data_IF_763145615750
#
_entry.id   IF_763145615750
#
_cell.length_a   1.000
_cell.length_b   1.000
_cell.length_c   1.000
_cell.angle_alpha   90.00
_cell.angle_beta   90.00
_cell.angle_gamma   90.00
#
_symmetry.space_group_name_H-M   'P 1'
#
loop_
_entity.id
_entity.type
_entity.pdbx_description
1 polymer ?
#
# COMPACT_ATOMS: atom_id res chain seq x y z
N UNK A 1 11.72 0.21 23.80
CA UNK A 1 10.95 0.27 24.91
C UNK A 1 10.31 -1.09 25.43
N UNK A 2 10.67 -1.94 26.37
CA UNK A 2 9.77 -2.98 26.23
C UNK A 2 8.34 -2.37 27.21
N UNK A 3 7.26 -2.93 25.78
CA UNK A 3 6.10 -2.61 26.56
C UNK A 3 5.77 -4.20 27.05
N UNK A 4 5.74 -4.22 28.29
CA UNK A 4 5.31 -5.31 29.23
C UNK A 4 4.27 -5.15 30.01
N UNK A 5 3.57 -4.75 28.96
CA UNK A 5 1.81 -4.64 29.58
C UNK A 5 0.93 -5.43 28.49
N UNK A 6 0.14 -5.52 28.59
CA UNK A 6 -1.94 -6.47 28.49
C UNK A 6 -2.79 -5.58 27.32
N UNK A 7 -2.56 -5.54 26.52
CA UNK A 7 -3.71 -4.58 25.48
C UNK A 7 -4.79 -5.13 24.71
N UNK A 8 -5.77 -4.24 24.85
CA UNK A 8 -6.81 -5.06 24.05
C UNK A 8 -7.69 -3.96 22.95
N UNK A 9 -8.22 -4.37 21.62
CA UNK A 9 -8.83 -3.82 20.91
C UNK A 9 -9.73 -4.30 20.43
N UNK A 10 -10.69 -3.77 20.19
CA UNK A 10 -11.58 -4.53 18.34
C UNK A 10 -11.58 -4.97 17.25
N UNK A 11 -11.43 -5.79 17.10
CA UNK A 11 -10.70 -6.35 15.60
C UNK A 11 -11.48 -6.27 14.57
N UNK A 12 -12.67 -6.46 14.90
CA UNK A 12 -13.87 -6.57 13.75
C UNK A 12 -14.19 -4.97 13.76
N UNK A 13 -14.31 -4.22 12.15
CA UNK A 13 -14.78 -3.57 11.57
C UNK A 13 -16.27 -3.00 12.51
N UNK A 14 -16.18 -1.80 12.67
CA UNK A 14 -17.80 -1.44 13.97
C UNK A 14 -19.10 -1.14 12.70
N UNK A 15 -19.80 -2.05 13.19
CA UNK A 15 -21.01 -1.85 12.86
C UNK A 15 -21.96 -3.16 13.34
N UNK A 16 -22.57 -3.42 12.91
CA UNK A 16 -23.88 -4.70 12.91
C UNK A 16 -23.69 -5.40 12.27
N UNK A 17 -22.88 -7.08 12.88
CA UNK A 17 -22.61 -8.15 12.34
C UNK A 17 -22.99 -9.19 13.15
N UNK A 18 -22.75 -10.62 12.37
CA UNK A 18 -23.12 -11.88 13.39
C UNK A 18 -21.86 -11.71 14.42
N UNK A 19 -20.53 -11.69 14.53
CA UNK A 19 -19.54 -11.94 15.07
C UNK A 19 -18.65 -10.48 15.49
N UNK A 20 -18.50 -10.22 16.36
CA UNK A 20 -17.58 -9.24 16.96
C UNK A 20 -16.21 -9.71 17.43
N UNK A 21 -15.19 -9.42 17.36
CA UNK A 21 -13.73 -10.23 17.71
C UNK A 21 -13.45 -8.93 18.55
N UNK A 22 -13.03 -9.31 20.00
CA UNK A 22 -12.17 -8.55 21.31
C UNK A 22 -10.78 -9.23 20.39
N UNK A 23 -9.72 -8.46 21.14
CA UNK A 23 -8.37 -9.26 20.97
C UNK A 23 -7.72 -8.53 21.99
N UNK A 24 -7.32 -9.87 22.46
CA UNK A 24 -5.89 -9.22 23.88
C UNK A 24 -4.71 -10.14 23.23
N UNK A 25 -3.33 -8.89 23.73
CA UNK A 25 -2.47 -9.23 23.85
C UNK A 25 -1.10 -9.07 25.06
N UNK A 26 -0.57 -9.75 25.13
CA UNK A 26 0.43 -9.19 26.42
C UNK A 26 0.37 -10.86 27.69
N UNK A 27 1.68 -10.68 28.10
CA UNK A 27 1.44 -11.73 29.19
C UNK A 27 0.41 -12.41 30.23
N UNK A 28 0.05 -10.90 30.52
CA UNK A 28 -1.64 -11.40 31.14
C UNK A 28 -3.12 -11.87 30.45
N UNK A 29 -2.70 -12.01 29.10
CA UNK A 29 -3.66 -12.21 28.38
C UNK A 29 -4.97 -13.35 28.98
N UNK A 30 -4.15 -14.32 28.81
CA UNK A 30 -4.60 -15.57 29.53
C UNK A 30 -5.29 -15.21 30.95
N UNK A 31 -4.37 -15.22 32.14
CA UNK A 31 -4.98 -15.13 33.32
C UNK A 31 -6.03 -14.16 33.65
N UNK A 32 -6.30 -13.10 33.15
CA UNK A 32 -7.28 -11.65 32.76
C UNK A 32 -8.35 -12.58 32.15
N UNK A 33 -8.39 -13.01 30.83
CA UNK A 33 -9.53 -13.60 30.39
C UNK A 33 -10.25 -14.63 31.12
N UNK A 34 -9.21 -15.45 31.78
CA UNK A 34 -9.72 -16.44 32.21
C UNK A 34 -10.66 -16.16 33.90
N UNK A 35 -10.47 -15.18 34.13
CA UNK A 35 -10.88 -14.58 35.32
C UNK A 35 -12.40 -13.92 34.70
N UNK A 36 -12.45 -13.52 33.57
CA UNK A 36 -14.04 -13.15 32.85
C UNK A 36 -14.69 -14.27 32.54
N UNK A 37 -14.12 -15.20 32.07
CA UNK A 37 -14.47 -16.59 30.87
C UNK A 37 -15.21 -17.63 31.68
N UNK A 38 -16.70 -17.98 32.07
CA UNK A 38 -17.07 -19.12 32.59
C UNK A 38 -17.43 -19.95 31.24
N UNK A 39 -16.31 -20.70 31.58
CA UNK A 39 -16.62 -22.15 30.39
C UNK A 39 -17.53 -22.94 30.54
N UNK A 40 -18.32 -23.54 29.78
CA UNK A 40 -19.10 -24.41 29.78
C UNK A 40 -18.48 -26.07 30.20
N UNK A 41 -17.26 -26.17 30.02
CA UNK A 41 -16.21 -27.30 30.64
C UNK A 41 -15.66 -26.96 31.86
N UNK A 42 -15.27 -27.69 32.15
CA UNK A 42 -14.51 -28.16 33.99
C UNK A 42 -13.23 -27.64 34.01
N UNK A 43 -12.20 -27.79 32.96
CA UNK A 43 -10.89 -27.29 32.17
C UNK A 43 -10.87 -25.79 32.46
N UNK A 44 -9.83 -25.28 32.87
CA UNK A 44 -9.25 -23.45 33.19
C UNK A 44 -8.73 -23.28 31.81
N UNK A 45 -9.07 -22.13 31.09
CA UNK A 45 -8.53 -21.59 29.85
C UNK A 45 -6.78 -21.95 29.90
N UNK A 46 -6.17 -21.36 30.99
CA UNK A 46 -4.50 -21.62 30.91
C UNK A 46 -4.08 -22.83 30.96
N UNK A 47 -4.92 -24.01 31.46
CA UNK A 47 -4.67 -25.99 31.36
C UNK A 47 -4.96 -26.41 29.68
N UNK A 48 -5.50 -25.39 28.81
CA UNK A 48 -6.10 -25.64 27.15
C UNK A 48 -4.73 -25.54 26.51
N UNK A 49 -5.35 -26.51 25.39
CA UNK A 49 -3.78 -26.52 24.27
C UNK A 49 -3.73 -25.63 23.53
N UNK A 50 -2.98 -25.26 23.11
CA UNK A 50 -2.64 -23.86 22.42
C UNK A 50 -3.47 -23.81 21.00
N UNK A 51 -3.80 -23.28 20.38
CA UNK A 51 -4.75 -22.69 19.37
C UNK A 51 -5.71 -23.59 19.14
N UNK A 52 -6.75 -23.52 20.79
CA UNK A 52 -8.13 -24.15 21.01
C UNK A 52 -9.29 -23.08 21.06
N UNK A 53 -10.01 -23.24 20.41
CA UNK A 53 -11.60 -23.03 21.02
C UNK A 53 -12.46 -23.72 22.08
N UNK A 54 -12.73 -22.23 23.40
CA UNK A 54 -13.36 -22.55 24.11
C UNK A 54 -14.93 -21.61 24.00
N UNK A 55 -15.74 -22.57 24.38
CA UNK A 55 -17.27 -22.25 24.04
C UNK A 55 -17.44 -22.17 25.44
N UNK A 56 -18.06 -20.52 25.99
CA UNK A 56 -18.63 -20.61 27.49
C UNK A 56 -19.20 -18.97 27.20
N UNK A 57 -18.99 -18.29 28.48
CA UNK A 57 -19.68 -16.65 28.85
C UNK A 57 -18.52 -15.91 29.13
N UNK A 58 -18.47 -14.81 28.91
CA UNK A 58 -18.14 -13.42 29.57
C UNK A 58 -19.14 -13.17 30.42
N UNK A 59 -18.41 -13.13 32.00
CA UNK A 59 -19.52 -12.82 33.03
C UNK A 59 -18.54 -11.58 33.79
N UNK A 60 -19.21 -10.61 34.07
CA UNK A 60 -18.74 -9.66 35.33
C UNK A 60 -18.63 -10.37 36.79
N UNK A 61 -17.52 -10.24 37.25
CA UNK A 61 -17.07 -11.20 38.47
C UNK A 61 -17.93 -10.51 39.96
N UNK A 62 -18.07 -8.76 39.63
CA UNK A 62 -18.39 -8.13 40.55
C UNK A 62 -20.26 -8.24 40.91
N UNK A 63 -20.53 -8.09 39.55
CA UNK A 63 -21.97 -8.27 39.19
C UNK A 63 -22.40 -9.75 39.62
N UNK A 64 -21.93 -10.70 39.12
CA UNK A 64 -22.36 -12.24 38.36
C UNK A 64 -23.22 -11.94 37.44
N UNK A 65 -23.08 -11.00 36.38
CA UNK A 65 -24.20 -10.69 35.12
C UNK A 65 -23.16 -11.31 34.48
N UNK A 66 -23.77 -12.23 33.07
CA UNK A 66 -23.38 -12.65 32.06
C UNK A 66 -23.91 -11.39 31.11
N UNK A 67 -22.45 -10.90 30.06
CA UNK A 67 -22.46 -9.82 29.53
C UNK A 67 -22.72 -10.85 28.01
N UNK A 68 -22.32 -11.82 27.46
CA UNK A 68 -22.51 -12.67 26.12
C UNK A 68 -22.23 -14.06 26.24
N UNK A 69 -22.58 -15.14 25.69
CA UNK A 69 -21.98 -16.12 25.26
C UNK A 69 -20.90 -16.15 24.15
N UNK A 70 -19.54 -16.92 24.12
CA UNK A 70 -18.61 -16.27 23.61
C UNK A 70 -17.82 -17.91 23.22
N UNK A 71 -17.13 -17.39 22.13
CA UNK A 71 -16.05 -18.55 21.72
C UNK A 71 -14.78 -17.56 22.13
N UNK A 72 -13.74 -18.53 23.12
CA UNK A 72 -12.37 -17.99 23.05
C UNK A 72 -11.59 -18.66 22.62
N UNK A 73 -10.78 -18.19 21.66
CA UNK A 73 -9.46 -18.52 20.64
C UNK A 73 -8.39 -18.29 21.28
N UNK A 74 -6.94 -19.30 22.00
CA UNK A 74 -5.98 -19.14 22.68
C UNK A 74 -5.09 -19.27 21.41
N UNK A 75 -3.95 -18.23 21.58
CA UNK A 75 -2.84 -18.34 21.04
C UNK A 75 -1.64 -18.27 22.05
N UNK A 76 -1.00 -19.00 22.29
CA UNK A 76 0.38 -18.93 23.14
C UNK A 76 1.76 -18.25 22.58
N UNK A 77 2.12 -17.68 22.91
CA UNK A 77 3.51 -17.37 22.27
C UNK A 77 4.44 -18.05 22.32
N UNK A 78 5.19 -18.37 21.28
CA UNK A 78 5.43 -17.28 20.40
C UNK A 78 4.71 -17.62 18.99
N UNK A 79 4.02 -18.78 18.96
CA UNK A 79 3.04 -18.53 17.87
C UNK A 79 1.68 -18.14 17.91
N UNK A 80 1.85 -17.08 18.15
CA UNK A 80 0.32 -16.02 18.10
C UNK A 80 0.35 -14.96 17.09
N UNK A 81 -0.16 -13.93 17.13
CA UNK A 81 -0.01 -12.97 16.07
C UNK A 81 0.84 -11.51 16.92
N UNK A 82 0.85 -11.80 17.64
CA UNK A 82 2.43 -10.60 18.06
C UNK A 82 3.59 -11.50 19.01
N UNK A 83 3.70 -12.49 18.68
CA UNK A 83 4.12 -13.69 19.40
C UNK A 83 4.37 -13.76 20.66
N UNK A 84 3.75 -12.73 21.31
CA UNK A 84 3.12 -12.50 22.68
C UNK A 84 1.64 -13.86 22.62
N UNK A 85 1.53 -13.77 24.44
CA UNK A 85 0.16 -14.90 24.61
C UNK A 85 -0.89 -13.95 24.00
N UNK A 86 -1.63 -14.44 23.34
CA UNK A 86 -2.82 -13.61 22.90
C UNK A 86 -4.32 -14.22 22.70
N UNK A 87 -5.42 -13.83 23.26
CA UNK A 87 -6.14 -14.05 23.39
C UNK A 87 -7.37 -13.53 22.51
N UNK A 88 -8.00 -14.37 21.48
CA UNK A 88 -9.53 -13.57 20.82
C UNK A 88 -10.65 -13.79 21.54
N UNK A 89 -11.52 -12.99 21.60
CA UNK A 89 -12.73 -13.28 22.80
C UNK A 89 -13.82 -13.04 20.99
N UNK A 90 -14.25 -14.25 20.43
CA UNK A 90 -15.55 -14.05 19.53
C UNK A 90 -17.23 -13.88 20.35
N UNK A 91 -17.31 -12.60 20.02
CA UNK A 91 -19.08 -12.57 20.77
C UNK A 91 -19.82 -12.49 20.03
N UNK A 92 -20.98 -12.65 19.74
CA UNK A 92 -22.40 -11.55 18.68
C UNK A 92 -21.76 -10.06 18.51
N UNK A 93 -22.46 -9.81 17.24
CA UNK A 93 -21.12 -8.77 16.80
C UNK A 93 -22.42 -6.99 16.65
N UNK A 94 -22.76 -7.01 18.12
CA UNK A 94 -23.77 -5.99 18.49
C UNK A 94 -22.49 -4.97 19.03
N UNK A 95 -22.64 -3.75 18.89
CA UNK A 95 -22.06 -3.03 19.43
C UNK A 95 -22.32 -2.54 20.70
N UNK A 96 -23.14 -3.06 21.38
CA UNK A 96 -23.09 -3.25 23.07
C UNK A 96 -22.54 -4.01 23.60
N UNK A 97 -22.36 -5.74 23.28
CA UNK A 97 -21.98 -6.55 23.72
C UNK A 97 -20.40 -6.47 23.60
N UNK A 98 -20.26 -5.72 22.49
CA UNK A 98 -18.72 -5.47 22.02
C UNK A 98 -17.76 -4.52 22.97
N UNK A 99 -18.61 -3.29 22.84
CA UNK A 99 -18.15 -2.73 23.84
C UNK A 99 -18.10 -2.91 25.77
N UNK A 100 -19.04 -3.52 26.19
CA UNK A 100 -19.17 -3.97 27.37
C UNK A 100 -17.82 -4.70 27.50
N UNK A 101 -17.90 -5.79 26.78
CA UNK A 101 -16.92 -7.09 26.77
C UNK A 101 -15.39 -5.84 26.85
N UNK A 102 -15.17 -5.29 25.95
CA UNK A 102 -13.36 -4.12 25.73
C UNK A 102 -13.60 -3.62 27.35
N UNK A 103 -15.03 -2.49 27.81
CA UNK A 103 -14.63 -2.00 28.84
C UNK A 103 -14.61 -2.75 29.80
N UNK A 104 -15.04 -4.12 30.26
CA UNK A 104 -14.95 -5.25 31.31
C UNK A 104 -12.82 -5.28 31.47
N UNK A 105 -12.76 -5.56 30.21
CA UNK A 105 -11.27 -6.15 30.01
C UNK A 105 -10.62 -5.10 30.75
N UNK A 106 -10.73 -3.60 30.45
CA UNK A 106 -10.14 -2.40 30.57
C UNK A 106 -10.26 -2.09 32.26
N UNK A 107 -11.41 -2.44 32.57
CA UNK A 107 -11.65 -2.38 33.99
C UNK A 107 -10.69 -3.33 34.75
N UNK A 108 -10.08 -4.69 34.10
CA UNK A 108 -9.29 -5.23 34.73
C UNK A 108 -7.44 -4.98 34.34
N UNK A 109 -7.02 -4.01 34.36
CA UNK A 109 -5.95 -3.88 33.86
C UNK A 109 -5.04 -4.34 32.46
N UNK A 110 -6.67 -3.43 31.78
CA UNK A 110 -6.12 -4.18 30.14
C UNK A 110 -6.20 -2.68 29.83
N UNK A 111 -5.02 -2.20 29.36
CA UNK A 111 -5.20 -1.10 28.56
C UNK A 111 -5.47 -1.03 26.57
N UNK A 112 -6.22 -0.39 26.23
CA UNK A 112 -6.35 0.12 25.10
C UNK A 112 -5.23 -0.20 23.98
N UNK A 113 -5.55 -1.48 23.22
CA UNK A 113 -4.23 -0.77 22.37
C UNK A 113 -4.51 0.75 21.13
N UNK A 114 -3.10 1.39 21.01
CA UNK A 114 -2.99 2.19 19.70
C UNK A 114 -3.36 1.57 18.29
N UNK A 115 -3.26 2.34 17.39
CA UNK A 115 -3.28 1.98 16.21
C UNK A 115 -2.53 1.23 15.78
N UNK A 116 -2.54 0.50 15.01
CA UNK A 116 -1.50 -0.55 14.34
C UNK A 116 -0.15 -1.24 15.51
N UNK A 117 -0.55 -1.18 17.10
CA UNK A 117 -0.16 -1.86 17.96
C UNK A 117 0.32 -3.43 17.89
N UNK A 118 -0.70 -4.00 17.94
CA UNK A 118 -0.86 -5.37 17.57
C UNK A 118 0.22 -5.98 16.64
N UNK A 119 0.39 -5.04 15.41
CA UNK A 119 1.44 -5.23 14.23
C UNK A 119 2.92 -4.87 14.33
N UNK A 120 3.25 -3.79 15.01
CA UNK A 120 3.94 -2.97 15.84
C UNK A 120 5.09 -4.00 16.90
N UNK A 121 3.71 -4.55 17.72
CA UNK A 121 4.83 -6.00 18.62
C UNK A 121 4.93 -7.12 17.72
N UNK A 122 4.75 -7.34 16.80
CA UNK A 122 4.48 -8.61 16.08
C UNK A 122 6.13 -8.12 15.48
N UNK A 123 6.28 -6.90 14.84
CA UNK A 123 7.48 -6.48 14.74
C UNK A 123 8.66 -6.34 15.30
N UNK A 124 8.16 -5.77 16.50
CA UNK A 124 9.32 -5.29 17.72
C UNK A 124 9.58 -6.93 17.89
N UNK A 125 9.05 -7.90 18.25
CA UNK A 125 9.13 -9.16 18.43
C UNK A 125 9.86 -10.30 17.33
N UNK A 126 10.25 -9.57 15.89
CA UNK A 126 10.89 -10.48 15.34
C UNK A 126 9.93 -11.30 14.53
N UNK A 127 8.66 -11.33 14.15
CA UNK A 127 7.71 -11.98 13.83
C UNK A 127 7.95 -11.69 12.38
N UNK A 128 7.82 -10.58 12.14
CA UNK A 128 7.73 -9.87 11.14
C UNK A 128 8.54 -9.16 11.15
N UNK A 129 9.18 -8.60 9.60
CA UNK A 129 10.09 -7.11 9.00
C UNK A 129 9.14 -6.35 9.24
N UNK A 130 9.61 -5.18 8.53
CA UNK A 130 8.97 -3.66 8.26
C UNK A 130 8.32 -3.63 6.91
N UNK A 131 8.68 -4.44 5.97
CA UNK A 131 7.70 -4.41 4.82
C UNK A 131 6.65 -5.30 4.58
N UNK A 132 6.95 -6.77 5.57
CA UNK A 132 5.65 -7.51 5.86
C UNK A 132 4.31 -6.72 7.02
N UNK A 133 5.07 -5.87 7.59
CA UNK A 133 4.24 -4.80 8.19
C UNK A 133 3.15 -3.91 7.53
N UNK A 134 3.88 -3.59 6.46
CA UNK A 134 3.31 -2.32 5.37
C UNK A 134 2.40 -3.34 4.84
N UNK A 135 3.00 -4.58 4.02
CA UNK A 135 2.30 -5.61 3.24
C UNK A 135 0.80 -5.61 3.98
N UNK A 136 0.37 -5.93 5.23
CA UNK A 136 -0.57 -6.05 6.25
C UNK A 136 -1.75 -5.00 5.53
N UNK A 137 -1.01 -3.74 5.90
CA UNK A 137 -2.09 -2.62 5.60
C UNK A 137 -2.18 -2.78 3.74
N UNK A 138 -1.65 -3.07 2.86
CA UNK A 138 -1.75 -3.15 1.82
C UNK A 138 -2.92 -4.64 1.21
N UNK A 139 -2.55 -5.61 2.09
CA UNK A 139 -3.62 -6.60 1.89
C UNK A 139 -5.16 -6.11 2.72
N UNK A 140 -5.25 -5.79 3.90
CA UNK A 140 -6.47 -4.86 4.03
C UNK A 140 -7.34 -4.38 3.45
N UNK A 141 -6.26 -2.87 2.54
CA UNK A 141 -6.69 -1.88 1.73
C UNK A 141 -6.87 -2.32 0.00
N UNK A 142 -6.52 -3.60 -0.02
CA UNK A 142 -6.42 -4.12 -1.78
C UNK A 142 -8.14 -3.92 -2.01
N UNK A 143 -7.61 -3.45 -3.26
CA UNK A 143 -9.53 -3.31 -3.65
C UNK A 143 -9.48 -4.10 -5.27
N UNK A 144 -8.26 -4.66 -5.49
CA UNK A 144 -8.55 -5.63 -6.73
C UNK A 144 -7.70 -6.95 -6.34
N UNK A 145 -7.88 -7.95 -7.02
CA UNK A 145 -7.39 -9.71 -7.09
C UNK A 145 -5.82 -9.01 -7.31
N UNK A 146 -5.23 -7.89 -8.11
CA UNK A 146 -3.77 -8.27 -8.53
C UNK A 146 -3.23 -7.50 -7.31
N UNK A 147 -4.00 -6.39 -6.36
CA UNK A 147 -3.10 -5.83 -5.33
C UNK A 147 -3.61 -6.39 -4.46
N UNK A 148 -4.30 -7.39 -4.10
CA UNK A 148 -4.09 -8.40 -3.09
C UNK A 148 -2.82 -9.59 -3.07
N UNK A 149 -2.87 -10.01 -4.53
CA UNK A 149 -2.21 -11.16 -4.85
C UNK A 149 -0.33 -10.28 -4.60
N UNK A 150 0.12 -9.28 -4.99
CA UNK A 150 1.35 -8.06 -4.82
C UNK A 150 1.31 -8.14 -3.42
N UNK A 151 0.62 -7.77 -2.51
CA UNK A 151 0.29 -7.39 -1.03
C UNK A 151 0.76 -8.41 -0.42
N UNK A 152 0.06 -10.07 -0.55
CA UNK A 152 0.54 -11.17 0.06
C UNK A 152 1.79 -11.63 -0.46
N UNK A 153 2.57 -11.43 -1.60
CA UNK A 153 3.57 -11.97 -2.23
C UNK A 153 4.86 -11.31 -1.42
N UNK A 154 4.28 -9.80 -0.83
CA UNK A 154 5.44 -9.20 0.00
C UNK A 154 5.31 -9.55 1.48
N UNK A 155 3.80 -9.84 2.11
CA UNK A 155 3.74 -10.58 3.39
C UNK A 155 4.89 -11.87 3.67
N UNK A 156 4.55 -12.32 2.23
CA UNK A 156 5.59 -13.66 2.03
C UNK A 156 7.09 -13.69 2.34
N UNK A 157 7.52 -12.41 1.71
CA UNK A 157 8.50 -11.75 2.05
C UNK A 157 9.79 -11.74 0.93
N UNK A 158 9.14 -11.55 -0.32
CA UNK A 158 9.89 -11.37 -1.63
C UNK A 158 10.95 -10.27 -1.49
N UNK A 159 10.38 -9.29 -1.03
CA UNK A 159 11.53 -8.12 -1.03
C UNK A 159 12.33 -8.01 0.43
N UNK A 160 11.94 -8.78 1.36
CA UNK A 160 12.59 -9.28 2.75
C UNK A 160 13.97 -9.70 1.99
N UNK A 161 13.42 -11.17 1.21
CA UNK A 161 14.76 -11.67 1.03
C UNK A 161 15.67 -11.34 0.10
N UNK A 162 14.91 -10.36 -0.88
CA UNK A 162 16.02 -9.99 -1.91
C UNK A 162 17.36 -8.73 -0.58
N UNK A 163 16.42 -8.14 -0.38
CA UNK A 163 16.89 -7.16 0.53
C UNK A 163 17.88 -7.71 1.67
N UNK A 164 18.02 -8.76 1.94
CA UNK A 164 19.08 -9.75 2.71
C UNK A 164 19.86 -9.98 2.16
N UNK A 165 19.88 -10.50 0.72
CA UNK A 165 20.55 -11.44 0.44
C UNK A 165 21.70 -10.50 -0.48
N UNK A 166 21.34 -9.38 -0.85
CA UNK A 166 22.02 -8.04 -1.27
C UNK A 166 22.82 -7.57 0.12
N UNK A 167 22.39 -7.50 1.28
CA UNK A 167 22.92 -6.98 2.18
C UNK A 167 23.92 -8.48 3.06
N UNK A 168 23.47 -9.58 2.76
CA UNK A 168 24.92 -10.94 2.79
C UNK A 168 25.73 -10.50 2.03
N UNK A 169 25.62 -10.10 0.71
CA UNK A 169 26.66 -9.87 -0.50
C UNK A 169 27.60 -8.32 -0.31
N UNK A 170 27.03 -7.48 0.56
CA UNK A 170 27.67 -6.27 1.09
C UNK A 170 28.57 -6.11 2.26
N UNK A 171 27.77 -6.76 3.15
CA UNK A 171 28.60 -6.69 4.82
C UNK A 171 29.28 -7.90 4.66
N UNK A 172 29.61 -8.98 3.79
CA UNK A 172 31.14 -9.60 3.33
C UNK A 172 31.64 -9.22 2.39
N UNK A 173 31.33 -8.01 1.32
CA UNK A 173 32.37 -7.51 0.91
C UNK A 173 33.30 -6.02 1.71
N UNK A 174 32.17 -5.59 3.11
CA UNK A 174 32.67 -4.57 3.95
C UNK A 174 34.02 -5.19 4.42
N UNK A 175 33.84 -6.01 5.54
CA UNK A 175 34.47 -6.85 6.15
C UNK A 175 35.88 -7.51 5.61
N UNK A 176 35.62 -7.92 4.39
CA UNK A 176 36.97 -8.24 3.30
C UNK A 176 38.05 -7.00 3.45
N UNK A 177 37.59 -5.79 2.53
CA UNK A 177 37.94 -4.77 2.71
C UNK A 177 38.72 -4.43 4.06
N UNK A 178 38.04 -3.90 4.81
CA UNK A 178 37.85 -3.53 6.61
C UNK A 178 39.60 -4.42 6.70
N UNK A 179 39.68 -5.70 6.70
CA UNK A 179 40.83 -6.31 6.81
C UNK A 179 41.94 -5.82 6.11
N UNK A 180 41.41 -5.69 4.72
CA UNK A 180 42.75 -5.32 3.78
C UNK A 180 43.19 -3.74 4.91
N UNK A 181 42.16 -2.97 5.30
CA UNK A 181 42.84 -1.83 5.54
C UNK A 181 43.40 -2.14 6.94
N UNK A 182 42.79 -3.13 7.98
CA UNK A 182 43.56 -2.83 9.24
C UNK A 182 44.93 -3.69 9.00
N UNK A 183 45.17 -4.24 8.28
CA UNK A 183 46.47 -5.49 8.51
C UNK A 183 47.16 -5.64 6.95
N UNK A 184 47.70 -4.25 6.85
CA UNK A 184 48.59 -4.36 5.18
C UNK A 184 49.55 -5.25 5.22
N UNK A 185 49.97 -5.12 6.67
CA UNK A 185 51.06 -6.13 6.43
C UNK A 185 51.19 -7.60 6.80
N UNK A 186 50.37 -7.88 6.79
CA UNK A 186 49.88 -9.67 6.71
C UNK A 186 49.53 -9.90 5.41
N UNK A 187 50.21 -11.06 4.72
CA UNK A 187 49.98 -11.83 3.06
C UNK A 187 48.65 -12.41 3.27
N UNK A 188 47.99 -11.04 3.24
CA UNK A 188 46.21 -11.31 3.28
C UNK A 188 46.64 -10.83 1.43
N UNK A 189 45.93 -11.81 0.42
CA UNK A 189 45.34 -11.82 -0.80
C UNK A 189 45.06 -9.96 -0.91
N UNK A 190 45.13 -9.14 -1.08
CA UNK A 190 45.07 -8.07 -1.83
C UNK A 190 43.58 -8.31 -2.63
N UNK A 191 42.60 -7.59 -1.82
CA UNK A 191 41.38 -7.06 -2.69
C UNK A 191 41.69 -6.58 -4.25
N UNK A 192 41.45 -7.02 -4.98
CA UNK A 192 41.79 -6.11 -6.06
C UNK A 192 40.31 -5.52 -6.61
N UNK A 193 40.67 -4.25 -6.97
CA UNK A 193 39.90 -3.14 -7.81
C UNK A 193 38.69 -3.97 -8.91
N UNK A 194 39.20 -5.08 -9.49
CA UNK A 194 38.64 -5.89 -10.17
C UNK A 194 37.44 -6.55 -9.70
N UNK A 195 38.15 -7.95 -9.09
CA UNK A 195 37.17 -8.72 -7.74
C UNK A 195 36.14 -8.01 -7.22
N UNK A 196 36.61 -6.71 -6.20
CA UNK A 196 35.46 -5.64 -6.04
C UNK A 196 34.13 -5.59 -7.20
N UNK A 197 34.63 -4.83 -8.35
CA UNK A 197 33.72 -4.28 -9.49
C UNK A 197 32.80 -5.66 -9.82
N UNK A 198 33.91 -7.07 -9.91
CA UNK A 198 33.03 -8.42 -10.75
C UNK A 198 31.69 -8.60 -9.69
N UNK A 199 31.74 -8.43 -8.43
CA UNK A 199 30.75 -8.84 -7.35
C UNK A 199 29.86 -7.51 -7.33
N UNK A 200 30.07 -6.43 -7.02
CA UNK A 200 29.12 -4.96 -7.44
C UNK A 200 28.48 -4.75 -8.53
N UNK A 201 29.13 -5.99 -9.61
CA UNK A 201 27.95 -5.57 -11.19
C UNK A 201 26.83 -6.68 -10.69
N UNK A 202 26.68 -7.49 -10.76
CA UNK A 202 25.46 -8.66 -10.30
C UNK A 202 24.74 -7.57 -9.34
N UNK A 203 24.85 -7.38 -7.91
CA UNK A 203 24.08 -6.59 -7.32
C UNK A 203 23.40 -5.68 -7.85
N UNK A 204 24.40 -4.32 -8.53
CA UNK A 204 23.41 -3.49 -9.39
C UNK A 204 22.44 -3.74 -10.57
N UNK A 205 22.74 -4.76 -11.17
CA UNK A 205 21.60 -5.32 -12.05
C UNK A 205 20.84 -5.79 -10.80
N UNK A 206 20.81 -6.85 -10.70
CA UNK A 206 19.51 -7.06 -9.20
C UNK A 206 18.84 -6.15 -9.25
N UNK A 207 19.37 -4.83 -8.51
CA UNK A 207 18.35 -3.88 -8.16
C UNK A 207 18.14 -3.37 -8.74
N UNK A 208 18.52 -3.19 -10.29
CA UNK A 208 18.34 -2.24 -11.52
C UNK A 208 16.63 -3.46 -11.91
N UNK A 209 16.87 -4.62 -11.91
CA UNK A 209 15.67 -5.46 -12.38
C UNK A 209 14.72 -5.29 -11.26
N UNK A 210 15.00 -5.33 -10.28
CA UNK A 210 13.71 -4.67 -9.07
C UNK A 210 13.15 -3.46 -9.37
N UNK A 211 14.03 -2.51 -9.56
CA UNK A 211 13.77 -1.12 -9.77
C UNK A 211 12.81 -0.83 -10.82
N UNK A 212 12.81 -1.77 -12.10
CA UNK A 212 12.96 -1.69 -13.22
C UNK A 212 10.73 -2.38 -13.27
N UNK A 213 10.50 -2.90 -12.09
CA UNK A 213 9.11 -3.05 -11.56
C UNK A 213 8.21 -2.03 -10.59
N UNK A 214 9.23 -0.89 -10.39
CA UNK A 214 8.64 0.45 -9.38
C UNK A 214 7.52 0.88 -9.93
N UNK A 215 7.14 1.31 -11.30
CA UNK A 215 6.20 1.67 -11.58
C UNK A 215 5.00 0.49 -11.88
N UNK A 216 5.08 -0.34 -12.14
CA UNK A 216 4.18 -1.54 -11.78
C UNK A 216 3.36 -1.79 -11.24
N UNK A 217 4.35 -1.79 -9.93
CA UNK A 217 4.13 -2.30 -8.79
C UNK A 217 3.57 -1.05 -8.07
N UNK A 218 3.67 -0.44 -7.99
CA UNK A 218 2.76 1.33 -7.65
C UNK A 218 1.78 1.33 -7.83
N UNK A 219 1.18 1.38 -9.35
CA UNK A 219 0.21 1.73 -10.23
C UNK A 219 -0.84 0.53 -9.60
N UNK A 220 -0.20 -1.27 -10.00
CA UNK A 220 -1.33 -2.41 -8.80
C UNK A 220 -1.92 -2.28 -7.62
N UNK A 221 -1.10 -1.14 -6.87
CA UNK A 221 -0.98 -1.38 -5.48
C UNK A 221 -1.77 -0.11 -5.06
N UNK A 222 -1.62 1.18 -5.56
CA UNK A 222 -2.37 2.50 -5.50
C UNK A 222 -3.75 2.49 -6.50
N UNK A 223 -3.60 2.17 -7.36
CA UNK A 223 -4.32 2.19 -8.44
C UNK A 223 -4.08 3.69 -9.36
N UNK A 224 -4.83 3.80 -10.83
CA UNK A 224 -4.27 4.09 -11.38
C UNK A 224 -5.35 5.91 -10.59
N UNK A 225 -4.86 6.77 -10.79
CA UNK A 225 -5.41 8.01 -10.77
C UNK A 225 -5.79 8.42 -12.22
N UNK A 226 -7.27 8.67 -12.57
CA UNK A 226 -7.66 8.57 -13.62
C UNK A 226 -8.68 10.11 -13.89
N UNK A 227 -8.28 11.22 -14.50
CA UNK A 227 -8.65 12.63 -14.32
C UNK A 227 -9.83 12.89 -15.75
N UNK A 228 -11.04 12.91 -15.56
CA UNK A 228 -12.00 13.45 -16.84
C UNK A 228 -12.32 15.03 -16.95
N UNK A 229 -11.63 15.40 -17.98
CA UNK A 229 -11.50 16.98 -18.46
C UNK A 229 -12.60 17.03 -19.67
N UNK A 230 -13.39 18.28 -19.57
CA UNK A 230 -13.93 18.81 -21.24
C UNK A 230 -14.39 19.23 -20.85
N UNK A 231 -15.43 20.43 -22.20
CA UNK A 231 -16.68 21.42 -21.58
C UNK A 231 -17.76 20.75 -21.53
N UNK A 232 -18.65 21.82 -20.72
CA UNK A 232 -19.85 21.10 -20.07
C UNK A 232 -20.84 20.75 -21.51
N UNK A 233 -21.40 19.22 -21.76
CA UNK A 233 -22.30 19.45 -22.10
C UNK A 233 -21.33 17.97 -23.72
N UNK A 234 -19.80 18.04 -23.94
CA UNK A 234 -19.00 17.61 -24.12
C UNK A 234 -19.28 15.63 -23.89
N UNK A 235 -20.12 15.20 -22.67
CA UNK A 235 -20.08 14.05 -23.01
C UNK A 235 -19.30 13.15 -21.70
N UNK A 236 -18.57 14.44 -20.73
CA UNK A 236 -18.33 13.74 -19.48
C UNK A 236 -18.63 12.55 -18.47
N UNK A 237 -20.28 13.09 -17.92
CA UNK A 237 -20.74 12.19 -17.26
C UNK A 237 -21.72 10.87 -18.13
N UNK A 238 -21.84 10.93 -19.48
CA UNK A 238 -22.26 10.05 -20.19
C UNK A 238 -20.85 8.81 -19.93
N UNK A 239 -19.96 9.22 -20.09
CA UNK A 239 -18.65 8.37 -20.23
C UNK A 239 -18.54 7.65 -18.84
N UNK A 240 -18.31 8.11 -18.19
CA UNK A 240 -18.51 8.32 -16.68
C UNK A 240 -19.20 6.85 -15.94
N UNK A 241 -20.76 7.09 -16.52
CA UNK A 241 -21.53 6.52 -16.69
C UNK A 241 -21.74 5.35 -17.28
N UNK A 242 -21.30 5.07 -18.26
CA UNK A 242 -20.95 4.25 -19.21
C UNK A 242 -19.74 3.31 -18.47
N UNK A 243 -18.69 4.24 -18.09
CA UNK A 243 -17.42 2.72 -17.30
C UNK A 243 -17.92 2.17 -16.63
N UNK A 244 -18.93 3.04 -15.48
CA UNK A 244 -19.82 2.65 -13.84
C UNK A 244 -20.32 1.41 -14.14
N UNK A 245 -20.85 1.55 -15.21
CA UNK A 245 -22.48 0.46 -15.37
C UNK A 245 -21.52 -1.07 -16.01
N UNK A 246 -20.16 -1.47 -16.19
CA UNK A 246 -19.72 -2.59 -17.31
C UNK A 246 -18.79 -2.47 -15.99
N UNK A 247 -17.80 -1.58 -14.88
CA UNK A 247 -16.34 -2.25 -13.89
C UNK A 247 -17.28 -1.70 -12.96
N UNK A 248 -17.86 -1.43 -12.37
CA UNK A 248 -18.40 -0.94 -10.68
C UNK A 248 -17.53 -1.73 -9.57
N UNK A 249 -16.39 -1.29 -8.92
CA UNK A 249 -15.79 -1.92 -8.09
C UNK A 249 -16.74 -1.91 -6.79
N UNK A 250 -16.86 -3.17 -6.21
CA UNK A 250 -18.15 -3.66 -4.84
C UNK A 250 -16.86 -2.95 -3.81
N UNK A 251 -17.20 -1.38 -3.86
CA UNK A 251 -16.79 -0.49 -2.49
C UNK A 251 -17.27 -0.54 -1.76
N UNK A 252 -16.95 -1.76 -0.77
CA UNK A 252 -18.11 -1.34 0.97
C UNK A 252 -17.73 0.00 1.38
N UNK A 253 -19.18 1.20 1.74
CA UNK A 253 -19.22 2.04 2.63
C UNK A 253 -18.76 1.93 3.50
N UNK A 254 -17.40 2.04 3.68
CA UNK A 254 -16.99 2.57 5.21
C UNK A 254 -17.31 3.65 5.51
N UNK A 255 -17.95 3.54 6.90
CA UNK A 255 -19.17 4.72 7.61
C UNK A 255 -17.31 5.77 8.02
N UNK A 256 -17.38 7.02 7.21
CA UNK A 256 -16.22 8.13 7.98
C UNK A 256 -15.66 8.73 6.49
N UNK A 257 -15.31 8.27 5.17
CA UNK A 257 -14.76 8.80 4.44
C UNK A 257 -15.37 9.05 3.12
N UNK A 258 -16.91 9.47 3.32
CA UNK A 258 -17.76 10.49 2.61
C UNK A 258 -18.00 11.99 2.71
N UNK A 259 -16.59 12.46 3.14
CA UNK A 259 -16.96 14.00 3.17
C UNK A 259 -16.85 15.06 1.85
N UNK A 260 -15.75 14.38 1.06
CA UNK A 260 -14.86 14.94 0.48
C UNK A 260 -15.18 14.30 -1.44
N UNK A 261 -16.58 14.28 -1.67
CA UNK A 261 -17.25 13.80 -3.25
C UNK A 261 -16.82 14.01 -3.80
N UNK A 262 -16.49 13.48 -5.20
CA UNK A 262 -16.37 13.22 -6.79
C UNK A 262 -15.37 12.35 -7.03
N UNK A 263 -15.14 11.52 -6.07
CA UNK A 263 -14.20 9.81 -6.26
C UNK A 263 -14.92 8.74 -6.20
N UNK A 264 -14.96 7.61 -7.60
CA UNK A 264 -15.60 7.13 -8.31
C UNK A 264 -14.30 5.83 -8.44
N UNK A 265 -14.44 4.61 -7.87
CA UNK A 265 -13.43 3.36 -8.10
C UNK A 265 -14.32 2.28 -8.85
N UNK A 266 -13.26 1.87 -9.34
CA UNK A 266 -13.85 0.95 -11.02
C UNK A 266 -12.60 0.17 -11.12
N UNK A 267 -12.97 -1.22 -11.72
CA UNK A 267 -11.92 -2.40 -12.12
C UNK A 267 -11.58 -2.01 -13.59
N UNK A 268 -10.35 -2.29 -14.05
CA UNK A 268 -10.29 -2.08 -15.10
C UNK A 268 -9.26 -3.08 -15.45
N UNK A 269 -8.93 -4.50 -15.82
CA UNK A 269 -8.03 -5.09 -16.31
C UNK A 269 -7.40 -5.57 -15.06
N UNK A 270 -8.04 -5.79 -13.92
CA UNK A 270 -7.34 -6.07 -12.31
C UNK A 270 -6.63 -5.08 -11.87
N UNK A 271 -6.74 -3.92 -12.45
CA UNK A 271 -6.54 -2.84 -11.67
C UNK A 271 -7.34 -2.17 -11.16
N UNK A 272 -6.98 -1.22 -10.15
CA UNK A 272 -8.56 -0.13 -9.64
C UNK A 272 -8.12 1.35 -10.25
N UNK A 273 -9.09 1.69 -10.76
CA UNK A 273 -9.19 2.97 -11.09
C UNK A 273 -9.89 4.04 -10.53
N UNK A 274 -9.20 5.15 -9.88
CA UNK A 274 -9.86 6.32 -9.22
C UNK A 274 -9.95 7.06 -9.84
N UNK A 275 -11.54 7.49 -10.24
CA UNK A 275 -11.95 8.60 -11.16
C UNK A 275 -12.31 9.89 -10.96
N UNK A 276 -11.75 10.88 -11.21
CA UNK A 276 -12.52 12.20 -10.59
C UNK A 276 -13.13 12.87 -11.26
N UNK A 277 -14.03 13.40 -11.11
CA UNK A 277 -14.59 14.16 -12.17
C UNK A 277 -14.48 15.51 -11.71
N UNK A 278 -13.92 16.59 -12.48
CA UNK A 278 -13.85 17.90 -12.51
C UNK A 278 -15.33 18.49 -12.75
N UNK A 279 -16.47 18.09 -13.23
CA UNK A 279 -17.03 19.10 -13.42
C UNK A 279 -18.07 18.87 -12.17
N UNK A 280 -18.21 18.18 -11.74
CA UNK A 280 -18.72 18.23 -10.47
C UNK A 280 -18.25 19.26 -9.25
N UNK A 281 -16.80 19.55 -9.77
CA UNK A 281 -15.98 20.76 -8.68
C UNK A 281 -16.36 21.83 -9.30
N UNK A 282 -17.01 22.46 -10.35
CA UNK A 282 -17.10 23.64 -10.72
C UNK A 282 -18.93 23.75 -10.61
N UNK A 283 -19.79 22.80 -9.99
CA UNK A 283 -21.16 23.24 -9.77
C UNK A 283 -21.89 23.71 -8.49
N UNK A 284 -21.00 24.26 -8.00
CA UNK A 284 -21.81 25.34 -6.66
C UNK A 284 -21.27 26.63 -6.85
N UNK A 285 -22.51 27.46 -7.52
CA UNK A 285 -22.56 28.30 -6.92
C UNK A 285 -22.49 29.12 -5.94
N UNK A 286 -21.78 29.78 -5.91
CA UNK A 286 -20.99 30.94 -4.82
C UNK A 286 -19.29 31.04 -4.47
N UNK A 287 -18.50 32.23 -4.63
CA UNK A 287 -17.37 32.44 -4.14
C UNK A 287 -15.87 30.94 -3.85
N UNK A 288 -16.55 30.08 -4.20
CA UNK A 288 -15.90 28.73 -4.92
C UNK A 288 -15.17 28.92 -6.12
N UNK A 289 -15.36 29.58 -7.04
CA UNK A 289 -15.10 29.09 -8.17
C UNK A 289 -13.36 29.14 -8.93
N UNK A 290 -12.89 30.14 -7.90
CA UNK A 290 -11.78 29.72 -7.66
C UNK A 290 -10.76 28.95 -7.18
N UNK A 291 -11.11 28.92 -6.00
CA UNK A 291 -10.46 27.36 -5.64
C UNK A 291 -11.26 25.83 -6.06
N UNK A 292 -12.02 25.81 -6.86
CA UNK A 292 -12.63 24.71 -7.48
C UNK A 292 -11.63 24.75 -8.90
N UNK A 293 -10.70 25.87 -9.70
CA UNK A 293 -10.35 25.37 -10.56
C UNK A 293 -8.48 25.63 -10.36
N UNK A 294 -8.52 25.98 -9.11
CA UNK A 294 -6.87 25.20 -8.00
C UNK A 294 -6.72 23.87 -7.75
N UNK A 295 -7.82 23.09 -7.29
CA UNK A 295 -8.30 22.07 -6.77
C UNK A 295 -8.24 21.07 -7.87
N UNK A 296 -8.73 21.54 -9.50
CA UNK A 296 -8.66 20.98 -10.67
C UNK A 296 -7.42 21.05 -11.41
N UNK A 297 -6.93 21.78 -11.00
CA UNK A 297 -5.36 21.72 -11.99
C UNK A 297 -4.28 21.14 -11.15
N UNK A 298 -4.67 20.67 -9.38
CA UNK A 298 -4.05 19.75 -8.48
C UNK A 298 -4.14 18.12 -8.87
N UNK A 299 -5.36 18.22 -9.28
CA UNK A 299 -6.11 17.20 -9.68
C UNK A 299 -4.86 16.49 -11.13
N UNK A 300 -5.33 17.41 -11.98
CA UNK A 300 -5.17 16.94 -13.53
C UNK A 300 -2.95 16.96 -13.34
N UNK A 301 -2.43 17.58 -12.52
CA UNK A 301 -1.35 17.34 -11.93
C UNK A 301 -0.70 15.96 -11.66
N UNK A 302 -1.68 15.58 -10.76
CA UNK A 302 -1.13 14.97 -9.93
C UNK A 302 -1.80 13.24 -10.62
N UNK A 303 -2.50 13.36 -11.77
CA UNK A 303 -3.33 12.30 -12.12
C UNK A 303 -2.11 11.46 -13.24
N UNK A 304 -2.54 10.03 -13.14
CA UNK A 304 -1.51 9.14 -14.10
C UNK A 304 -2.57 9.26 -15.43
N UNK A 305 -3.52 9.31 -15.61
CA UNK A 305 -3.97 9.38 -16.93
C UNK A 305 -5.34 10.74 -16.90
N UNK A 306 -5.38 11.71 -18.17
CA UNK A 306 -5.95 12.29 -18.33
C UNK A 306 -7.06 12.02 -19.21
N UNK A 307 -8.04 11.87 -19.35
CA UNK A 307 -8.91 11.75 -20.37
C UNK A 307 -9.73 13.25 -20.64
N UNK A 308 -9.36 13.45 -21.84
CA UNK A 308 -9.75 15.20 -22.52
C UNK A 308 -10.70 14.43 -23.69
N UNK A 309 -12.15 14.92 -22.87
CA UNK A 309 -13.37 14.51 -23.85
C UNK A 309 -13.96 15.78 -24.54
N UNK A 310 -14.00 15.84 -25.72
CA UNK A 310 -14.09 16.80 -26.96
C UNK A 310 -15.20 16.48 -27.52
N UNK A 311 -16.58 17.15 -28.06
CA UNK A 311 -17.43 16.83 -28.87
C UNK A 311 -17.04 17.09 -30.26
N UNK A 312 -16.84 15.78 -31.07
CA UNK A 312 -16.37 15.45 -31.84
C UNK A 312 -17.50 15.81 -33.38
N UNK A 313 -18.70 16.68 -32.93
CA UNK A 313 -19.67 16.65 -33.59
C UNK A 313 -19.72 18.67 -34.18
N UNK A 314 -18.75 18.95 -33.23
CA UNK A 314 -19.05 20.65 -34.01
C UNK A 314 -17.64 20.82 -33.70
N UNK A 315 -17.27 22.07 -34.56
CA UNK A 315 -15.87 22.57 -34.67
C UNK A 315 -15.44 23.11 -32.66
N UNK A 316 -14.07 22.62 -32.98
CA UNK A 316 -13.38 23.11 -31.44
C UNK A 316 -13.60 24.54 -31.11
N UNK A 317 -14.10 24.65 -29.70
CA UNK A 317 -14.57 25.93 -29.18
C UNK A 317 -12.80 26.55 -28.18
N UNK A 318 -12.67 27.94 -28.08
CA UNK A 318 -11.52 28.43 -27.24
C UNK A 318 -11.91 28.02 -26.02
N UNK A 319 -12.51 27.73 -25.59
CA UNK A 319 -12.76 27.18 -24.55
C UNK A 319 -12.35 25.16 -24.08
N UNK A 320 -12.49 24.68 -25.24
CA UNK A 320 -11.65 23.23 -25.73
C UNK A 320 -10.62 23.15 -25.85
N UNK A 321 -9.72 24.39 -26.78
CA UNK A 321 -8.25 24.91 -27.01
C UNK A 321 -7.46 24.87 -25.35
N UNK A 322 -8.02 25.90 -25.13
CA UNK A 322 -7.54 26.18 -23.30
C UNK A 322 -7.18 24.62 -22.71
N UNK A 323 -8.60 23.96 -22.79
CA UNK A 323 -8.39 22.76 -21.82
C UNK A 323 -7.39 22.03 -22.57
N UNK A 324 -7.32 21.84 -23.80
CA UNK A 324 -6.28 20.92 -24.74
C UNK A 324 -4.93 21.25 -24.44
N UNK A 325 -4.88 22.76 -24.11
CA UNK A 325 -3.51 23.62 -24.11
C UNK A 325 -3.00 22.95 -22.66
N UNK A 326 -3.65 23.29 -21.72
CA UNK A 326 -3.82 23.30 -20.38
C UNK A 326 -2.83 21.59 -20.14
N UNK A 327 -3.42 20.17 -20.78
CA UNK A 327 -3.12 19.24 -20.43
C UNK A 327 -2.33 18.26 -21.27
N UNK A 328 -1.36 19.15 -22.35
CA UNK A 328 -0.61 19.04 -23.36
C UNK A 328 0.57 18.60 -22.30
N UNK A 329 1.50 17.94 -23.02
CA UNK A 329 2.64 16.96 -22.16
C UNK A 329 2.32 16.42 -21.09
N UNK A 330 1.15 16.11 -20.89
CA UNK A 330 0.47 15.34 -19.94
C UNK A 330 0.34 13.73 -20.44
N UNK A 331 0.13 12.93 -19.32
CA UNK A 331 -0.30 11.23 -20.27
C UNK A 331 -1.58 11.48 -20.20
N UNK A 332 -2.06 11.73 -21.43
CA UNK A 332 -3.62 12.96 -21.88
C UNK A 332 -3.98 11.65 -23.23
N UNK A 333 -5.13 11.24 -22.96
CA UNK A 333 -6.03 10.53 -24.07
C UNK A 333 -7.13 11.82 -24.48
N UNK A 334 -6.86 11.95 -25.33
CA UNK A 334 -8.23 12.86 -26.21
C UNK A 334 -8.78 12.01 -26.76
N UNK A 335 -10.39 12.15 -26.18
CA UNK A 335 -11.46 11.38 -26.68
C UNK A 335 -12.61 12.03 -27.42
N UNK A 336 -12.47 12.03 -28.70
CA UNK A 336 -13.71 12.71 -29.64
C UNK A 336 -15.11 12.35 -29.50
N UNK A 337 -15.58 12.43 -28.83
CA UNK A 337 -16.87 11.99 -28.50
C UNK A 337 -18.05 11.87 -29.38
N UNK A 338 -19.16 11.72 -29.25
CA UNK A 338 -20.44 11.49 -30.46
C UNK A 338 -19.81 10.77 -31.48
N UNK A 339 -18.77 9.95 -31.54
CA UNK A 339 -18.71 9.00 -33.00
C UNK A 339 -20.07 8.26 -34.20
N UNK A 340 -20.89 8.45 -33.01
CA UNK A 340 -22.23 8.13 -33.40
C UNK A 340 -23.09 9.29 -34.36
N UNK A 341 -22.28 10.23 -34.55
CA UNK A 341 -22.62 11.23 -35.30
C UNK A 341 -21.73 11.87 -36.49
N UNK A 342 -21.92 12.56 -37.39
CA UNK A 342 -20.86 13.00 -38.33
C UNK A 342 -19.92 14.12 -37.97
N UNK A 343 -18.78 13.50 -37.85
CA UNK A 343 -17.57 14.13 -36.99
C UNK A 343 -16.90 15.33 -37.85
N UNK A 344 -16.86 16.75 -37.14
CA UNK A 344 -15.65 17.72 -37.32
C UNK A 344 -14.62 17.90 -36.84
N UNK A 345 -14.41 17.52 -35.88
CA UNK A 345 -12.93 17.45 -35.31
C UNK A 345 -11.89 16.38 -36.08
N UNK A 346 -10.87 16.95 -36.93
CA UNK A 346 -9.73 15.74 -37.00
C UNK A 346 -8.91 15.97 -36.55
N UNK A 347 -8.06 14.57 -36.28
CA UNK A 347 -6.74 14.46 -35.22
C UNK A 347 -5.68 15.53 -35.35
N UNK A 348 -5.66 15.89 -36.81
CA UNK A 348 -4.50 17.12 -37.17
C UNK A 348 -5.09 18.23 -35.94
N UNK A 349 -6.57 18.98 -36.32
CA UNK A 349 -7.25 19.95 -35.53
C UNK A 349 -6.90 19.92 -34.15
N UNK A 350 -6.88 18.53 -33.24
CA UNK A 350 -5.98 18.52 -31.95
C UNK A 350 -4.76 18.68 -31.59
N UNK A 351 -4.11 17.87 -32.81
CA UNK A 351 -2.50 18.19 -32.74
C UNK A 351 -1.90 19.39 -32.61
N UNK A 352 -2.45 20.56 -33.27
CA UNK A 352 -2.28 21.67 -33.45
C UNK A 352 -2.20 22.84 -32.45
N UNK A 353 -2.57 21.85 -31.00
CA UNK A 353 -3.45 22.63 -29.79
C UNK A 353 -2.16 21.82 -28.47
N UNK A 354 -1.33 20.60 -28.92
CA UNK A 354 -0.56 19.87 -27.80
C UNK A 354 -0.23 18.82 -28.75
N UNK A 355 0.79 18.07 -27.72
CA UNK A 355 1.09 17.10 -27.00
C UNK A 355 0.48 15.86 -26.63
N UNK A 356 -0.06 14.67 -26.85
CA UNK A 356 -0.82 13.78 -26.22
C UNK A 356 -0.26 12.57 -26.56
N UNK A 357 -0.60 11.78 -25.31
CA UNK A 357 -0.32 10.12 -26.08
C UNK A 357 -1.54 9.63 -26.98
N UNK A 358 -2.53 9.74 -27.08
CA UNK A 358 -3.41 9.10 -27.85
C UNK A 358 -4.55 10.00 -28.21
N UNK A 359 -5.46 9.91 -29.33
CA UNK A 359 -6.72 10.93 -29.37
C UNK A 359 -7.27 9.35 -30.17
N UNK A 360 -8.40 9.40 -29.66
CA UNK A 360 -9.44 7.98 -29.93
C UNK A 360 -10.65 8.62 -30.01
N UNK A 361 -11.91 7.50 -30.79
CA UNK A 361 -12.97 8.46 -31.35
C UNK A 361 -14.07 7.37 -30.74
N UNK A 362 -14.85 7.52 -29.55
CA UNK A 362 -15.99 7.20 -28.91
C UNK A 362 -17.32 7.15 -28.92
N UNK A 363 -18.23 6.73 -28.97
CA UNK A 363 -19.38 7.04 -28.65
C UNK A 363 -19.57 6.79 -26.99
N UNK A 364 -19.83 7.59 -26.12
CA UNK A 364 -20.14 7.40 -24.39
C UNK A 364 -21.54 6.98 -24.68
N UNK A 365 -22.57 7.39 -25.41
CA UNK A 365 -23.58 6.98 -25.89
C UNK A 365 -23.97 4.76 -25.59
N UNK A 366 -22.78 4.50 -26.83
CA UNK A 366 -22.90 3.23 -27.50
C UNK A 366 -22.11 2.48 -26.38
N UNK A 367 -21.44 2.94 -24.94
CA UNK A 367 -20.39 2.76 -24.35
C UNK A 367 -18.86 2.12 -24.71
N UNK A 368 -18.85 2.51 -25.89
CA UNK A 368 -17.24 2.07 -26.49
C UNK A 368 -15.93 3.10 -25.80
N UNK A 369 -16.13 4.09 -24.80
CA UNK A 369 -15.03 4.59 -23.89
C UNK A 369 -14.64 3.27 -22.89
N UNK A 370 -15.26 2.04 -22.62
CA UNK A 370 -14.47 0.58 -22.00
C UNK A 370 -13.43 0.11 -22.31
N UNK A 371 -13.19 -0.32 -23.82
CA UNK A 371 -12.40 -0.88 -24.48
C UNK A 371 -11.20 -0.13 -24.77
N UNK A 372 -11.25 1.60 -24.93
CA UNK A 372 -10.65 2.28 -25.22
C UNK A 372 -10.12 2.14 -24.09
N UNK A 373 -10.13 2.59 -22.82
CA UNK A 373 -9.70 2.70 -21.27
C UNK A 373 -8.62 1.26 -21.14
N UNK A 374 -9.51 0.23 -21.27
CA UNK A 374 -8.35 -0.74 -21.04
C UNK A 374 -7.39 -1.42 -21.96
N UNK A 375 -7.38 -0.79 -23.18
CA UNK A 375 -6.22 -0.63 -23.58
C UNK A 375 -5.05 0.08 -23.06
N UNK A 376 -5.10 1.41 -22.88
CA UNK A 376 -4.23 2.21 -22.49
C UNK A 376 -3.98 2.07 -20.95
N UNK A 377 -4.93 1.38 -20.60
CA UNK A 377 -4.53 0.78 -18.85
C UNK A 377 -3.35 -0.13 -18.98
N UNK A 378 -4.02 -1.19 -19.71
CA UNK A 378 -2.60 -2.09 -20.03
C UNK A 378 -1.03 -1.31 -20.65
N UNK A 379 -1.30 -0.90 -21.46
CA UNK A 379 -0.06 -0.15 -21.81
C UNK A 379 0.13 0.11 -20.72
N UNK A 380 -0.55 1.44 -19.98
CA UNK A 380 0.14 2.37 -18.72
C UNK A 380 0.99 1.14 -17.75
N UNK A 381 0.60 0.26 -17.57
CA UNK A 381 0.77 -0.82 -16.10
C UNK A 381 2.02 -1.63 -16.92
N UNK A 382 1.74 -1.98 -18.42
CA UNK A 382 2.19 -3.29 -18.25
C UNK A 382 3.23 -2.99 -19.84
N UNK A 383 3.53 -1.56 -20.76
CA UNK A 383 4.05 -1.20 -21.53
C UNK A 383 4.13 -2.30 -22.80
N UNK A 384 2.75 -2.63 -22.72
CA UNK A 384 2.21 -3.75 -24.04
C UNK A 384 2.56 -5.17 -24.05
N UNK A 385 3.92 -5.53 -22.72
CA UNK A 385 3.94 -6.21 -22.06
C UNK A 385 3.20 -7.35 -21.40
N UNK A 386 3.13 -8.52 -21.96
CA UNK A 386 2.36 -10.19 -21.28
C UNK A 386 2.48 -9.90 -19.53
N UNK A 387 1.56 -9.90 -18.93
CA UNK A 387 1.59 -10.10 -17.17
C UNK A 387 3.05 -11.59 -17.20
N UNK A 388 4.03 -10.68 -16.38
CA UNK A 388 4.77 -11.56 -15.95
C UNK A 388 4.06 -12.19 -14.65
N UNK A 389 4.20 -13.87 -14.41
CA UNK A 389 3.75 -14.60 -12.92
C UNK A 389 5.23 -14.94 -12.14
N UNK A 390 5.55 -14.16 -11.34
CA UNK A 390 6.71 -14.62 -10.10
C UNK A 390 7.52 -13.83 -10.15
N UNK A 391 7.72 -13.08 -10.70
CA UNK A 391 8.95 -11.59 -10.60
C UNK A 391 9.16 -10.88 -8.87
N UNK A 392 9.66 -10.76 -8.47
CA UNK A 392 9.74 -9.96 -7.22
C UNK A 392 9.58 -8.57 -7.80
N UNK A 393 8.57 -7.83 -7.14
CA UNK A 393 7.78 -6.70 -7.68
C UNK A 393 7.87 -5.45 -6.17
N UNK A 394 8.44 -4.50 -6.22
CA UNK A 394 8.85 -3.32 -5.37
C UNK A 394 7.55 -2.39 -5.82
N UNK A 395 6.69 -2.05 -4.47
CA UNK A 395 5.74 -1.41 -5.04
C UNK A 395 5.48 0.18 -3.90
N UNK A 396 6.09 -0.26 -3.11
CA UNK A 396 6.26 0.60 -1.40
C UNK A 396 6.64 1.99 -1.96
N UNK A 397 6.70 3.12 -2.25
CA UNK A 397 7.44 3.98 -2.38
C UNK A 397 8.30 4.70 -1.62
N UNK A 398 8.48 4.11 -0.24
CA UNK A 398 9.58 4.50 0.30
C UNK A 398 10.63 3.13 0.45
N UNK A 399 10.30 2.24 -0.10
CA UNK A 399 11.21 0.85 -0.47
C UNK A 399 11.52 1.25 -1.78
N UNK A 400 11.27 1.98 -2.76
CA UNK A 400 11.51 2.45 -4.23
C UNK A 400 12.78 3.47 -3.70
N UNK A 401 12.24 4.49 -3.03
CA UNK A 401 13.66 5.59 -2.56
C UNK A 401 14.79 5.50 -1.61
N UNK A 402 14.55 4.12 -0.92
CA UNK A 402 15.59 3.62 -0.43
C UNK A 402 16.42 2.38 -0.89
N UNK A 403 15.45 1.66 -1.87
CA UNK A 403 16.57 0.98 -2.75
C UNK A 403 17.25 1.83 -3.85
N UNK A 404 16.75 2.94 -4.49
CA UNK A 404 17.23 4.07 -5.10
C UNK A 404 18.87 4.56 -4.97
N UNK A 405 18.41 5.31 -3.63
CA UNK A 405 19.41 5.58 -2.44
C UNK A 405 20.63 4.64 -2.55
N UNK A 406 20.15 3.60 -2.17
CA UNK A 406 21.45 2.21 -1.80
C UNK A 406 22.00 1.95 -3.17
N UNK A 407 21.63 1.93 -3.99
CA UNK A 407 21.88 1.44 -5.48
C UNK A 407 22.82 2.79 -6.07
N UNK A 408 22.35 3.97 -5.35
CA UNK A 408 23.57 5.44 -6.29
C UNK A 408 24.52 4.96 -5.01
N UNK A 409 24.52 4.56 -3.89
CA UNK A 409 26.02 4.29 -3.03
C UNK A 409 26.56 3.32 -3.66
N UNK A 410 26.11 2.32 -4.07
CA UNK A 410 27.18 1.01 -4.90
C UNK A 410 27.75 1.67 -6.22
N UNK A 411 26.80 2.50 -6.87
CA UNK A 411 27.59 3.45 -7.79
C UNK A 411 28.98 4.01 -7.71
N UNK A 412 28.26 4.95 -6.61
CA UNK A 412 29.83 5.42 -6.17
C UNK A 412 30.52 4.76 -5.56
N UNK A 413 30.56 3.42 -4.94
CA UNK A 413 31.72 3.26 -4.93
C UNK A 413 32.29 2.56 -5.98
N UNK A 414 31.22 1.60 -7.09
CA UNK A 414 32.42 1.49 -7.71
C UNK A 414 33.05 2.99 -8.94
N UNK A 415 32.43 4.08 -8.88
CA UNK A 415 32.99 5.56 -9.48
C UNK A 415 34.51 5.47 -8.26
N UNK A 416 34.46 5.61 -7.18
CA UNK A 416 35.54 5.66 -6.48
C UNK A 416 36.63 4.58 -6.83
N UNK A 417 36.39 2.93 -7.22
CA UNK A 417 37.08 1.84 -7.52
C UNK A 417 37.71 2.30 -9.07
N UNK A 418 37.30 3.13 -9.50
CA UNK A 418 37.19 3.79 -11.05
C UNK A 418 38.57 4.55 -10.92
N UNK A 419 38.34 5.22 -10.00
CA UNK A 419 38.93 6.86 -10.05
C UNK A 419 40.62 6.51 -9.02
N UNK A 420 40.78 5.40 -9.11
CA UNK A 420 41.41 4.83 -7.88
C UNK A 420 41.59 5.35 -6.70
N UNK A 421 40.65 5.57 -5.87
CA UNK A 421 40.61 5.88 -4.70
C UNK A 421 41.27 5.08 -3.04
N UNK A 422 41.43 5.36 -2.10
CA UNK A 422 42.01 4.44 -1.03
C UNK A 422 40.60 3.81 -0.87
N UNK A 423 40.50 2.41 -0.45
CA UNK A 423 39.57 1.47 -0.44
C UNK A 423 38.47 1.66 0.99
N UNK A 424 39.42 2.87 1.81
CA UNK A 424 38.30 3.34 3.02
C UNK A 424 37.37 4.34 2.45
N UNK A 425 36.80 4.71 0.88
CA UNK A 425 36.17 5.39 0.62
C UNK A 425 35.12 4.50 0.42
N UNK A 426 35.58 3.67 -0.80
CA UNK A 426 34.60 2.09 -1.55
C UNK A 426 33.78 1.47 -0.17
N UNK A 427 34.65 0.98 1.20
CA UNK A 427 34.09 0.44 2.32
C UNK A 427 33.03 1.41 2.87
N UNK A 428 33.12 2.66 2.73
CA UNK A 428 32.07 3.34 3.27
C UNK A 428 30.90 3.86 2.55
N UNK A 429 31.40 3.97 1.34
CA UNK A 429 30.00 3.74 0.68
C UNK A 429 28.84 2.62 0.30
N UNK A 430 29.61 1.55 0.64
CA UNK A 430 28.96 0.35 0.62
C UNK A 430 28.51 0.10 1.90
N UNK A 431 28.93 0.29 3.31
CA UNK A 431 28.36 0.66 4.63
C UNK A 431 26.79 1.37 4.42
N UNK A 432 27.17 2.49 3.76
CA UNK A 432 25.91 3.48 3.58
C UNK A 432 25.04 2.69 2.57
N UNK A 433 25.39 1.86 1.88
CA UNK A 433 23.68 1.64 0.71
C UNK A 433 23.31 0.19 1.93
N UNK A 434 24.64 -0.61 2.59
CA UNK A 434 24.15 -1.46 3.71
C UNK A 434 22.86 -0.96 4.33
N UNK A 435 23.48 0.08 5.02
CA UNK A 435 22.23 0.72 5.99
C UNK A 435 21.06 1.62 5.93
N UNK A 436 21.09 1.89 4.22
CA UNK A 436 19.90 2.54 3.68
C UNK A 436 19.17 1.06 3.21
N UNK A 437 19.54 -0.12 2.85
CA UNK A 437 18.88 -1.42 2.79
C UNK A 437 18.10 -2.18 3.78
N UNK A 438 18.67 -1.72 5.06
CA UNK A 438 18.55 -2.39 6.46
C UNK A 438 17.29 -1.49 6.70
N UNK A 439 17.21 0.34 6.32
CA UNK A 439 16.12 0.64 6.30
C UNK A 439 14.66 0.14 5.76
N UNK A 440 14.62 -0.55 4.53
CA UNK A 440 13.63 -1.06 4.02
C UNK A 440 13.26 -2.24 4.92
N UNK A 441 13.86 -3.10 5.83
CA UNK A 441 13.17 -4.04 6.37
C UNK A 441 13.34 -3.86 8.04
N UNK A 442 13.89 -2.48 8.13
CA UNK A 442 13.78 -2.02 9.39
C UNK A 442 14.20 -2.40 10.72
N UNK A 443 15.68 -2.95 10.31
CA UNK A 443 16.70 -3.68 10.94
C UNK A 443 17.47 -2.36 11.36
N UNK A 444 17.70 -1.43 11.32
CA UNK A 444 18.15 0.36 10.90
C UNK A 444 17.92 1.55 11.67
N UNK A 445 16.21 1.31 11.95
CA UNK A 445 15.26 2.10 11.49
C UNK A 445 14.90 2.58 12.96
N UNK A 446 14.92 4.08 13.29
CA UNK A 446 14.67 4.97 14.43
C UNK A 446 13.66 4.45 15.05
N UNK A 447 13.11 4.69 16.67
CA UNK A 447 11.86 4.45 16.82
C UNK A 447 10.79 5.20 16.67
N UNK A 448 10.95 6.87 15.98
CA UNK A 448 10.41 7.32 16.21
C UNK A 448 9.59 7.32 14.70
N UNK A 449 10.66 6.80 14.06
CA UNK A 449 9.70 6.25 12.79
C UNK A 449 8.68 4.76 12.54
N UNK A 450 8.93 4.62 13.29
CA UNK A 450 8.22 3.39 13.78
C UNK A 450 7.02 3.87 14.07
N UNK A 451 7.03 4.43 14.86
CA UNK A 451 5.78 5.12 15.60
C UNK A 451 4.62 5.87 14.69
N UNK A 452 5.48 6.87 13.88
CA UNK A 452 4.52 7.45 12.74
C UNK A 452 4.16 6.06 11.75
N UNK A 453 4.80 5.31 11.43
CA UNK A 453 4.53 4.58 10.43
C UNK A 453 3.40 3.75 11.07
N UNK A 454 3.25 3.03 11.98
CA UNK A 454 2.27 2.21 13.08
C UNK A 454 0.76 3.16 13.39
N UNK A 455 1.30 3.87 13.17
CA UNK A 455 0.01 5.15 13.42
C UNK A 455 -0.55 5.74 12.42
N UNK A 456 -0.79 5.22 11.05
CA UNK A 456 -1.62 4.81 10.14
C UNK A 456 -2.46 3.26 9.95
N UNK A 457 -2.04 2.67 10.86
CA UNK A 457 -2.87 1.21 10.47
C UNK A 457 -4.50 1.60 11.33
N UNK A 458 -5.14 0.64 11.33
CA UNK A 458 -6.47 0.11 11.53
C UNK A 458 -6.21 -0.31 13.36
N UNK A 459 -6.69 0.16 14.04
CA UNK A 459 -6.93 0.07 15.59
C UNK A 459 -7.66 -1.23 15.64
N UNK A 460 -7.04 -2.32 16.72
CA UNK A 460 -7.16 -3.53 16.31
C UNK A 460 -5.79 -4.50 15.43
N UNK A 461 -5.10 -3.83 14.71
CA UNK A 461 -4.11 -4.57 13.71
C UNK A 461 -2.95 -4.19 14.34
#
# INVERSE_FOLDING_TARGET
MYIDDTIAAIATPPGIGGVGIIRVSGKDSFPIVNSLFKSAGTVPLMDRQNRTIQYGAIVDPATNKTIDEVLVLLMKGPHSYTAEDVVEIQCHGGIVPVRQILKLLVNHDVRMAEAGEFTKRAFMNGRIDLTQAEAIIDIIEAKTEDSLSLAVSQLDGTVSSFVKDVREQLIAMIAHLEVTIDYPEEDIEDVTSQEVRDQLQPILKAMDDLLSTANTGRLIRDGITTVIVGRPNAGKSSLMNALLRENRAIVTDIPGTTRDSIEEYMTVEGISLRLIDTAGIRDTQDTVEALGVERARDYINKADIVLCVIDGSTPLTPEEIEILTSVSGLNTIVLLNKSDVAQVVTDENIKEHGNFTAIERISAKEGEGSAVLSKWVQELVYGGRVKQDNSAMISNVRHISLMEQAKAQVEQALSSIDMGMPVDFVATDLRSAWELLGDITGDTIRESMIDELFSRFCLGK
#
